data_IF_819069237073
#
_entry.id   IF_819069237073
#
_cell.length_a   1.000
_cell.length_b   1.000
_cell.length_c   1.000
_cell.angle_alpha   90.00
_cell.angle_beta   90.00
_cell.angle_gamma   90.00
#
_symmetry.space_group_name_H-M   'P 1'
#
loop_
_entity.id
_entity.type
_entity.pdbx_description
1 polymer ?
#
# COMPACT_ATOMS: atom_id res chain seq x y z
N UNK A 1 16.21 -10.39 31.09
CA UNK A 1 15.41 -10.66 30.57
C UNK A 1 14.92 -9.61 29.81
N UNK A 2 15.60 -8.57 29.66
CA UNK A 2 14.99 -7.39 28.62
C UNK A 2 16.11 -7.11 27.63
N UNK A 3 17.46 -7.61 27.91
CA UNK A 3 18.85 -7.32 26.96
C UNK A 3 18.80 -8.77 26.20
N UNK A 4 17.59 -9.45 25.86
CA UNK A 4 17.74 -10.86 25.74
C UNK A 4 16.11 -10.35 24.47
N UNK A 5 15.47 -9.34 24.71
CA UNK A 5 13.88 -9.12 24.03
C UNK A 5 14.84 -8.23 23.52
N UNK A 6 15.75 -7.06 23.52
CA UNK A 6 16.18 -5.89 23.23
C UNK A 6 17.11 -6.46 21.44
N UNK A 7 17.86 -7.51 21.55
CA UNK A 7 18.94 -8.11 20.23
C UNK A 7 17.57 -9.11 19.37
N UNK A 8 16.81 -9.22 19.94
CA UNK A 8 15.45 -9.78 18.88
C UNK A 8 14.93 -8.45 18.10
N UNK A 9 14.46 -7.68 19.26
CA UNK A 9 13.94 -6.49 18.70
C UNK A 9 15.10 -5.87 17.49
N UNK A 10 15.97 -5.69 17.69
CA UNK A 10 16.98 -5.10 17.11
C UNK A 10 17.42 -6.19 15.52
N UNK A 11 17.40 -7.20 15.45
CA UNK A 11 17.15 -8.07 14.80
C UNK A 11 15.71 -8.07 13.75
N UNK A 12 14.77 -7.71 14.43
CA UNK A 12 13.26 -7.92 13.48
C UNK A 12 13.74 -6.54 12.60
N UNK A 13 13.66 -5.61 13.54
CA UNK A 13 14.08 -4.10 13.26
C UNK A 13 14.93 -4.07 11.76
N UNK A 14 15.99 -4.88 11.61
CA UNK A 14 17.15 -4.78 10.19
C UNK A 14 16.47 -5.53 9.32
N UNK A 15 15.69 -6.83 9.83
CA UNK A 15 14.93 -7.96 9.01
C UNK A 15 13.98 -7.17 7.93
N UNK A 16 13.37 -6.33 9.02
CA UNK A 16 12.07 -5.20 8.27
C UNK A 16 12.53 -4.20 7.60
N UNK A 17 13.35 -3.68 8.07
CA UNK A 17 14.36 -2.30 6.72
C UNK A 17 15.07 -3.41 5.94
N UNK A 18 15.64 -4.18 5.31
CA UNK A 18 15.80 -5.38 4.39
C UNK A 18 15.08 -5.48 3.33
N UNK A 19 13.85 -5.72 3.59
CA UNK A 19 12.19 -6.05 3.06
C UNK A 19 12.06 -4.92 2.72
N UNK A 20 11.91 -3.99 3.27
CA UNK A 20 11.29 -2.48 2.82
C UNK A 20 12.19 -2.13 1.92
N UNK A 21 13.87 -1.94 2.25
CA UNK A 21 14.29 -1.34 1.24
C UNK A 21 14.50 -2.02 -0.35
N UNK A 22 13.78 -3.50 -0.26
CA UNK A 22 13.80 -4.23 -1.43
C UNK A 22 12.38 -4.01 -2.83
N UNK A 23 11.24 -3.36 -1.14
CA UNK A 23 9.99 -3.21 -1.83
C UNK A 23 9.96 -2.09 -2.52
N UNK A 24 9.35 -2.31 -4.00
CA UNK A 24 9.04 -1.01 -4.83
C UNK A 24 8.27 -0.77 -4.60
N UNK A 25 6.91 -1.02 -4.36
CA UNK A 25 5.39 -0.27 -4.52
C UNK A 25 5.14 -0.30 -3.46
N UNK A 26 3.79 0.55 -3.39
CA UNK A 26 2.94 0.42 -2.76
C UNK A 26 2.17 -0.56 -1.74
N UNK A 27 1.75 -1.81 -2.78
CA UNK A 27 1.05 -2.88 -1.96
C UNK A 27 2.61 -3.72 -1.35
N UNK A 28 3.52 -3.82 -1.96
CA UNK A 28 4.58 -4.83 -0.86
C UNK A 28 4.71 -3.83 0.40
N UNK A 29 5.00 -3.21 0.00
CA UNK A 29 5.46 -2.20 1.88
C UNK A 29 4.46 -2.54 2.36
N UNK A 30 2.91 -2.21 1.99
CA UNK A 30 1.80 -2.71 2.71
C UNK A 30 1.77 -4.02 3.16
N UNK A 31 1.98 -5.40 2.58
CA UNK A 31 2.05 -7.08 2.64
C UNK A 31 2.76 -7.02 3.99
N UNK A 32 4.08 -6.10 4.05
CA UNK A 32 5.14 -6.45 4.72
C UNK A 32 4.80 -5.57 5.94
N UNK A 33 4.19 -4.68 5.95
CA UNK A 33 3.69 -3.60 6.92
C UNK A 33 2.54 -4.33 8.06
N UNK A 34 1.45 -5.21 7.13
CA UNK A 34 0.60 -5.92 7.75
C UNK A 34 0.80 -7.39 8.30
N UNK A 35 2.05 -7.31 8.24
CA UNK A 35 2.77 -9.07 8.83
C UNK A 35 3.40 -8.69 10.43
N UNK A 36 3.72 -7.30 10.27
CA UNK A 36 4.49 -6.80 11.30
C UNK A 36 3.55 -6.27 12.60
N UNK A 37 2.58 -5.66 11.86
CA UNK A 37 1.75 -4.53 12.79
C UNK A 37 1.87 -4.78 14.02
N UNK A 38 1.72 -6.41 14.55
CA UNK A 38 1.63 -6.56 16.00
C UNK A 38 2.60 -6.03 17.10
N UNK A 39 3.66 -6.23 16.10
CA UNK A 39 5.19 -5.81 16.95
C UNK A 39 5.25 -4.40 16.68
N UNK A 40 4.88 -3.65 16.39
CA UNK A 40 5.07 -2.08 15.98
C UNK A 40 4.85 -1.76 17.54
N UNK A 41 3.75 -2.20 18.60
CA UNK A 41 3.21 -1.59 19.63
C UNK A 41 4.52 -1.41 20.86
N UNK A 42 6.01 -2.23 19.96
CA UNK A 42 6.94 -2.07 20.74
C UNK A 42 8.33 -0.47 20.52
N UNK A 43 8.33 0.19 21.64
CA UNK A 43 8.66 1.20 21.24
C UNK A 43 9.84 1.26 20.24
N UNK A 44 11.18 0.41 20.59
CA UNK A 44 12.34 0.15 20.01
C UNK A 44 11.78 -0.10 18.30
N UNK A 45 11.13 -0.67 17.85
CA UNK A 45 10.32 -0.67 16.78
C UNK A 45 10.21 -0.02 15.51
N UNK A 46 8.97 0.52 16.80
CA UNK A 46 8.20 2.15 16.13
C UNK A 46 8.82 2.83 15.84
N UNK A 47 10.28 3.37 17.16
CA UNK A 47 10.98 4.34 16.46
C UNK A 47 11.93 4.36 14.66
N UNK A 48 12.08 2.78 14.65
CA UNK A 48 13.26 2.26 13.56
C UNK A 48 12.02 2.44 12.10
N UNK A 49 10.70 2.48 12.77
CA UNK A 49 9.75 2.33 11.33
C UNK A 49 9.19 3.31 10.92
N UNK A 50 8.95 4.34 11.71
CA UNK A 50 8.30 5.72 11.30
C UNK A 50 8.22 7.13 10.25
N UNK A 51 9.87 6.60 10.08
CA UNK A 51 9.74 6.97 8.46
C UNK A 51 9.72 6.51 7.63
N UNK A 52 9.42 5.21 7.38
CA UNK A 52 9.07 3.85 6.67
C UNK A 52 7.68 4.19 7.10
N UNK A 53 6.92 4.80 7.80
CA UNK A 53 5.87 4.78 7.61
C UNK A 53 4.82 5.94 6.79
N UNK A 54 5.64 6.80 7.07
CA UNK A 54 5.74 7.78 6.51
C UNK A 54 5.70 8.63 5.38
N UNK A 55 6.65 7.59 4.78
CA UNK A 55 7.09 7.22 3.07
C UNK A 55 5.74 6.42 2.45
N UNK A 56 5.32 5.19 3.38
CA UNK A 56 3.97 4.54 3.07
C UNK A 56 2.96 5.70 2.93
N UNK A 57 2.32 6.23 3.92
CA UNK A 57 1.40 7.49 3.80
C UNK A 57 1.77 8.36 2.34
N UNK A 58 2.98 8.56 2.24
CA UNK A 58 2.86 9.38 1.03
C UNK A 58 2.25 8.57 -0.38
N UNK A 59 3.23 7.42 -0.70
CA UNK A 59 2.86 6.28 -1.59
C UNK A 59 1.54 6.43 -1.68
N UNK A 60 0.33 5.91 -0.58
CA UNK A 60 -0.60 5.52 -0.63
C UNK A 60 -1.29 6.80 -1.00
N UNK A 61 -1.26 8.05 -0.65
CA UNK A 61 -1.42 9.30 -0.37
C UNK A 61 -1.34 9.47 -2.44
N UNK A 62 -0.31 9.40 -3.08
CA UNK A 62 0.15 9.51 -4.49
C UNK A 62 -0.89 8.47 -5.41
N UNK A 63 -1.58 7.10 -5.08
CA UNK A 63 -2.23 6.33 -5.15
C UNK A 63 -3.20 6.71 -5.17
N UNK A 64 -4.04 7.21 -4.30
CA UNK A 64 -5.46 7.77 -4.14
C UNK A 64 -5.54 9.64 -4.82
N UNK A 65 -4.55 9.86 -4.96
CA UNK A 65 -4.68 11.45 -6.19
C UNK A 65 -4.49 10.78 -7.50
N UNK A 66 -3.70 9.35 -7.77
CA UNK A 66 -3.94 9.06 -9.01
C UNK A 66 -5.34 8.64 -9.89
N UNK A 67 -5.85 7.75 -8.68
CA UNK A 67 -7.39 7.01 -8.64
C UNK A 67 -8.19 8.28 -8.41
N UNK A 68 -8.49 9.06 -8.03
CA UNK A 68 -9.00 10.13 -8.12
C UNK A 68 -8.93 11.03 -9.12
N UNK A 69 -7.60 11.34 -10.26
CA UNK A 69 -7.80 11.66 -11.63
C UNK A 69 -8.11 10.53 -12.35
N UNK A 70 -7.99 9.40 -12.17
CA UNK A 70 -8.78 8.55 -12.87
C UNK A 70 -10.59 8.73 -13.29
N UNK A 71 -11.14 8.78 -11.70
CA UNK A 71 -12.45 9.21 -11.55
C UNK A 71 -13.21 10.55 -12.53
N UNK A 72 -12.17 11.47 -12.22
CA UNK A 72 -12.63 12.65 -12.62
C UNK A 72 -12.30 12.51 -14.51
N UNK A 73 -11.64 11.78 -15.06
CA UNK A 73 -11.67 11.16 -16.73
C UNK A 73 -13.09 10.71 -16.92
N UNK A 74 -13.92 10.34 -16.25
CA UNK A 74 -15.50 9.41 -16.18
C UNK A 74 -15.24 8.28 -17.38
N UNK A 75 -15.83 7.62 -16.32
CA UNK A 75 -15.85 6.26 -17.11
C UNK A 75 -16.11 6.56 -18.73
N UNK A 76 -16.85 7.26 -19.17
CA UNK A 76 -17.71 7.48 -20.56
C UNK A 76 -16.55 7.91 -21.54
N UNK A 77 -15.31 8.49 -21.20
CA UNK A 77 -14.17 8.85 -21.78
C UNK A 77 -12.92 7.99 -21.57
N UNK A 78 -13.01 7.00 -21.01
CA UNK A 78 -11.93 5.68 -20.73
C UNK A 78 -11.71 4.67 -21.39
N UNK A 79 -10.59 4.45 -21.41
CA UNK A 79 -10.42 2.70 -22.35
C UNK A 79 -11.35 1.82 -21.63
N UNK A 80 -12.46 2.04 -20.57
CA UNK A 80 -12.38 0.56 -19.64
C UNK A 80 -13.93 0.74 -20.68
N UNK A 81 -14.65 1.95 -21.00
CA UNK A 81 -15.98 1.99 -21.78
C UNK A 81 -16.26 1.48 -23.28
N UNK A 82 -15.14 1.38 -23.77
CA UNK A 82 -14.97 1.05 -25.11
C UNK A 82 -14.34 -0.63 -24.94
N UNK A 83 -13.82 -1.33 -23.35
CA UNK A 83 -13.26 -2.67 -23.74
C UNK A 83 -14.58 -3.20 -23.01
N UNK A 84 -15.93 -2.51 -22.21
CA UNK A 84 -16.97 -2.94 -22.13
C UNK A 84 -17.85 -3.36 -23.13
N UNK A 85 -17.84 -2.47 -23.76
CA UNK A 85 -18.96 -2.36 -24.98
C UNK A 85 -18.41 -3.38 -25.91
N UNK A 86 -17.28 -3.85 -26.27
CA UNK A 86 -17.01 -4.65 -26.93
C UNK A 86 -17.03 -5.88 -26.48
N UNK A 87 -16.71 -5.87 -24.84
CA UNK A 87 -17.50 -7.21 -24.14
C UNK A 87 -18.66 -7.48 -24.02
N UNK A 88 -20.02 -6.43 -24.17
CA UNK A 88 -21.20 -6.99 -24.18
C UNK A 88 -21.85 -6.23 -23.13
N UNK A 89 -20.83 -5.66 -22.50
CA UNK A 89 -21.56 -4.94 -20.94
C UNK A 89 -22.29 -3.48 -21.53
N UNK A 90 -23.61 -3.49 -21.02
CA UNK A 90 -24.16 -2.48 -20.69
C UNK A 90 -23.40 -1.03 -20.54
N UNK A 91 -23.26 0.10 -20.59
CA UNK A 91 -22.70 1.62 -19.83
C UNK A 91 -23.05 1.52 -18.92
N UNK A 92 -24.42 1.58 -18.47
CA UNK A 92 -24.45 1.25 -16.50
C UNK A 92 -24.19 0.26 -16.00
N UNK A 93 -23.76 -0.77 -16.09
CA UNK A 93 -22.91 -1.97 -15.49
C UNK A 93 -22.12 -1.51 -15.58
N UNK A 94 -20.82 -1.30 -16.75
CA UNK A 94 -19.51 -1.07 -16.99
C UNK A 94 -19.08 0.28 -16.00
N UNK A 95 -20.01 1.12 -16.00
CA UNK A 95 -19.68 2.16 -15.31
C UNK A 95 -19.77 1.64 -13.32
N UNK A 96 -20.54 0.85 -13.07
CA UNK A 96 -20.24 0.67 -11.50
C UNK A 96 -19.38 -0.65 -11.77
N UNK A 97 -19.11 -1.09 -12.13
CA UNK A 97 -17.94 -2.16 -12.20
C UNK A 97 -16.28 -1.58 -12.23
N UNK A 98 -16.69 0.06 -12.96
CA UNK A 98 -15.14 0.79 -12.91
C UNK A 98 -14.63 1.54 -11.94
N UNK A 99 -16.41 1.62 -11.52
CA UNK A 99 -16.17 2.67 -10.08
C UNK A 99 -15.39 2.09 -8.78
#
# INVERSE_FOLDING_TARGET
YDGRIDRVEARITSLLRDQLGTAKNANEMFRIFSRFHELFVRPHIGGAIREYQTQLIQRVKDDIESLHEKFKQQYVHSKANRISRSNDLPPTSGSIIWA
#
